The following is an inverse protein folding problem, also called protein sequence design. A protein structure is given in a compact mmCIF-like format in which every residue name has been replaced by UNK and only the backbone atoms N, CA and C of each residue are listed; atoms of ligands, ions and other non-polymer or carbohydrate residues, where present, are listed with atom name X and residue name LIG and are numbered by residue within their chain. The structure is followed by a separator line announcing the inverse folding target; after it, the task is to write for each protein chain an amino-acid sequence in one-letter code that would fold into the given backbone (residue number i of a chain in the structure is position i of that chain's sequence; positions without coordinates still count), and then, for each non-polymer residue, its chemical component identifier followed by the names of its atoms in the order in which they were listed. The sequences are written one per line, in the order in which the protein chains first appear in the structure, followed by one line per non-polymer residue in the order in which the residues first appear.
data_IF_881050428402
#
_entry.id   IF_881050428402
#
_cell.length_a   1.000
_cell.length_b   1.000
_cell.length_c   1.000
_cell.angle_alpha   90.00
_cell.angle_beta   90.00
_cell.angle_gamma   90.00
#
_symmetry.space_group_name_H-M   'P 1'
#
loop_
_entity.id
_entity.type
_entity.pdbx_description
1 polymer ?
#
# COMPACT_ATOMS: atom_id res chain seq x y z
N UNK A 1 -5.00 -17.66 8.48
CA UNK A 1 -3.85 -17.67 8.66
C UNK A 1 -3.75 -16.24 7.79
N UNK A 2 -3.85 -14.95 8.73
CA UNK A 2 -3.47 -13.26 8.23
C UNK A 2 -2.14 -13.37 7.49
N UNK A 3 -2.39 -12.69 6.34
CA UNK A 3 -1.04 -11.76 5.84
C UNK A 3 -0.32 -10.57 6.46
N UNK A 4 0.76 -10.60 6.55
CA UNK A 4 1.83 -9.72 7.11
C UNK A 4 1.70 -8.84 6.79
N UNK A 5 1.31 -7.28 6.98
CA UNK A 5 1.23 -6.57 6.88
C UNK A 5 2.68 -5.24 6.73
N UNK A 6 3.25 -4.95 6.06
CA UNK A 6 4.73 -3.88 6.11
C UNK A 6 3.99 -3.02 5.37
N UNK A 7 4.66 -1.58 6.11
CA UNK A 7 5.06 -0.70 5.39
C UNK A 7 6.30 0.16 5.24
N UNK A 8 6.12 0.99 4.20
CA UNK A 8 7.47 1.91 4.50
C UNK A 8 6.80 3.59 5.18
N UNK A 9 8.52 3.94 5.47
CA UNK A 9 7.97 4.65 6.36
C UNK A 9 7.10 6.30 5.62
N UNK A 10 7.77 5.98 4.47
CA UNK A 10 6.53 7.03 3.45
C UNK A 10 5.05 6.71 4.01
N UNK A 11 4.67 5.43 3.94
CA UNK A 11 3.09 5.12 4.69
C UNK A 11 2.82 5.68 5.91
N UNK A 12 3.83 4.75 6.77
CA UNK A 12 3.82 5.31 8.12
C UNK A 12 3.18 6.96 8.45
N UNK A 13 4.05 7.58 8.01
CA UNK A 13 4.18 9.02 7.69
C UNK A 13 2.78 9.65 7.56
N UNK A 14 2.64 9.05 6.71
CA UNK A 14 1.17 9.38 5.79
C UNK A 14 -0.01 9.40 6.59
N UNK A 15 0.10 8.25 7.07
CA UNK A 15 -1.20 7.60 8.31
C UNK A 15 -1.11 8.45 9.74
N UNK A 16 0.36 8.56 10.00
CA UNK A 16 0.00 9.63 11.37
C UNK A 16 -0.39 10.87 11.20
N UNK A 17 0.06 11.55 9.93
CA UNK A 17 -0.86 13.27 9.93
C UNK A 17 -1.81 12.92 9.28
N UNK A 18 -2.36 11.87 8.54
CA UNK A 18 -3.87 11.85 8.07
C UNK A 18 -4.73 11.27 9.70
N UNK A 19 -4.13 10.40 10.55
CA UNK A 19 -4.70 10.83 12.25
C UNK A 19 -4.78 12.06 12.88
N UNK A 20 -4.22 12.80 12.70
CA UNK A 20 -4.00 13.97 13.35
C UNK A 20 -5.10 14.82 13.05
N UNK A 21 -5.24 14.94 11.56
CA UNK A 21 -5.89 15.98 10.40
C UNK A 21 -6.87 15.39 10.43
N UNK A 22 -7.66 13.98 9.91
CA UNK A 22 -8.72 13.30 9.65
C UNK A 22 -8.81 11.68 9.87
N UNK A 23 -9.40 11.96 11.44
CA UNK A 23 -9.63 11.00 11.94
C UNK A 23 -10.53 9.55 11.47
N UNK A 24 -11.10 10.27 10.77
CA UNK A 24 -12.77 9.51 10.02
C UNK A 24 -11.97 8.79 8.41
N UNK A 25 -11.37 9.11 7.94
CA UNK A 25 -10.32 9.17 6.77
C UNK A 25 -9.12 7.73 7.11
N UNK A 26 -8.73 8.44 8.26
CA UNK A 26 -7.71 7.67 9.00
C UNK A 26 -8.20 6.52 9.33
N UNK A 27 -9.85 6.19 10.25
CA UNK A 27 -10.42 4.92 10.40
C UNK A 27 -10.80 3.99 9.13
N UNK A 28 -11.23 4.66 8.01
CA UNK A 28 -11.44 3.64 6.40
C UNK A 28 -10.03 3.03 6.09
N UNK A 29 -9.02 4.18 6.20
CA UNK A 29 -7.61 3.34 5.39
C UNK A 29 -7.67 2.07 6.74
N UNK A 30 -7.49 2.11 8.23
CA UNK A 30 -7.07 1.10 8.80
C UNK A 30 -7.81 -0.16 8.95
N UNK A 31 -9.55 0.22 8.57
CA UNK A 31 -10.36 -0.89 8.00
C UNK A 31 -10.43 -1.62 6.46
N UNK A 32 -9.85 -0.86 6.08
CA UNK A 32 -9.04 -1.47 4.84
C UNK A 32 -7.74 -2.61 4.42
N UNK A 33 -6.91 -1.89 5.70
CA UNK A 33 -5.46 -2.55 5.93
C UNK A 33 -5.85 -3.67 6.39
N UNK A 34 -6.90 -3.80 7.39
CA UNK A 34 -7.39 -4.90 8.34
C UNK A 34 -8.10 -5.90 7.18
N UNK A 35 -8.45 -5.41 6.21
CA UNK A 35 -9.66 -6.59 5.49
C UNK A 35 -8.45 -7.14 4.28
N UNK A 36 -7.58 -6.36 4.24
CA UNK A 36 -6.19 -6.91 3.36
C UNK A 36 -5.53 -8.04 3.79
N UNK A 37 -5.02 -8.03 5.32
CA UNK A 37 -4.91 -8.16 6.36
C UNK A 37 -5.14 -9.84 6.14
N UNK A 38 -5.93 -10.15 6.44
CA UNK A 38 -7.45 -11.14 6.47
C UNK A 38 -7.71 -12.03 5.53
N UNK A 39 -7.58 -11.34 4.38
CA UNK A 39 -7.78 -11.95 3.16
C UNK A 39 -6.95 -12.00 1.97
N UNK A 40 -5.75 -11.63 2.01
CA UNK A 40 -4.89 -11.26 1.59
C UNK A 40 -4.98 -11.45 -0.28
N UNK A 41 -3.90 -11.74 -1.05
CA UNK A 41 -4.64 -11.98 -2.75
C UNK A 41 -5.91 -11.94 -3.10
N UNK A 42 -6.83 -12.78 -2.07
CA UNK A 42 -8.17 -13.13 -2.34
C UNK A 42 -8.86 -11.93 -2.52
N UNK A 43 -8.15 -10.19 -1.76
CA UNK A 43 -8.97 -9.14 -1.83
C UNK A 43 -8.92 -9.07 -3.65
N UNK A 44 -10.19 -7.97 -3.71
CA UNK A 44 -10.67 -7.53 -5.06
C UNK A 44 -11.47 -6.61 -5.22
N UNK A 45 -11.76 -5.78 -6.30
CA UNK A 45 -12.87 -4.52 -5.98
C UNK A 45 -13.82 -5.07 -5.08
N UNK A 46 -14.73 -3.94 -4.71
CA UNK A 46 -14.24 -2.43 -4.84
C UNK A 46 -12.62 -2.35 -4.33
N UNK A 47 -11.88 -3.06 -3.14
CA UNK A 47 -11.54 -2.31 -1.92
C UNK A 47 -9.74 -2.69 -2.67
N UNK A 48 -9.51 -3.35 -3.87
CA UNK A 48 -8.45 -3.62 -4.35
C UNK A 48 -8.48 -3.36 -5.69
N UNK A 49 -7.64 -2.62 -6.70
CA UNK A 49 -6.87 -3.05 -8.21
C UNK A 49 -6.07 -3.52 -8.43
N UNK A 50 -5.44 -4.01 -9.63
CA UNK A 50 -4.37 -3.99 -10.62
C UNK A 50 -3.69 -2.58 -10.98
N UNK A 51 -2.83 -2.34 -10.88
CA UNK A 51 -1.53 -0.92 -11.15
C UNK A 51 -1.26 -2.05 -12.66
N UNK A 52 -1.80 -1.23 -13.63
CA UNK A 52 -1.54 -1.57 -15.05
C UNK A 52 0.02 -0.88 -15.11
N UNK A 53 -0.01 0.44 -14.85
CA UNK A 53 1.06 0.92 -15.40
C UNK A 53 2.13 1.15 -15.20
N UNK A 54 2.25 -0.07 -13.96
CA UNK A 54 3.81 -0.26 -13.79
C UNK A 54 4.74 -1.13 -14.48
N UNK A 55 5.96 -1.44 -14.45
CA UNK A 55 6.87 -2.68 -14.50
C UNK A 55 6.76 -3.48 -13.59
N UNK A 56 5.83 -3.60 -12.59
CA UNK A 56 5.99 -4.22 -11.12
C UNK A 56 4.60 -4.91 -11.68
N UNK A 57 4.48 -6.62 -12.31
CA UNK A 57 3.44 -6.97 -12.72
C UNK A 57 2.31 -7.45 -11.56
N UNK A 58 2.76 -7.08 -10.25
CA UNK A 58 1.80 -7.57 -9.13
C UNK A 58 1.34 -6.65 -8.48
N UNK A 59 1.66 -5.29 -8.88
CA UNK A 59 1.56 -4.19 -8.41
C UNK A 59 0.00 -3.61 -7.92
N UNK A 60 -0.37 -3.04 -7.09
CA UNK A 60 -1.88 -2.67 -6.56
C UNK A 60 -2.16 -1.49 -6.11
N UNK A 61 -3.30 -1.62 -5.95
CA UNK A 61 -4.06 0.13 -5.22
C UNK A 61 -4.86 -0.34 -3.97
N UNK A 62 -4.94 -0.13 -2.87
CA UNK A 62 -5.52 -0.01 -2.02
C UNK A 62 -6.65 0.97 -2.00
N UNK A 63 -7.97 0.90 -2.24
CA UNK A 63 -8.76 1.66 -1.76
C UNK A 63 -10.38 2.17 -1.05
N UNK A 64 -9.58 2.68 0.40
CA UNK A 64 -9.83 2.46 1.60
C UNK A 64 -11.49 3.88 0.86
N UNK A 65 -12.93 3.14 1.37
CA UNK A 65 -14.19 4.42 1.53
C UNK A 65 -13.36 5.89 1.73
N UNK A 66 -14.00 6.34 0.30
CA UNK A 66 -13.48 7.99 0.85
C UNK A 66 -15.18 8.34 1.94
N UNK A 67 -14.66 9.66 2.56
CA UNK A 67 -15.62 10.72 3.44
C UNK A 67 -15.06 11.97 2.71
N UNK A 68 -16.37 12.86 2.58
CA UNK A 68 -16.23 14.12 2.24
C UNK A 68 -15.42 14.46 0.58
N UNK A 69 -14.20 14.53 0.90
CA UNK A 69 -13.57 15.25 -0.18
C UNK A 69 -12.40 14.28 -0.89
N UNK A 70 -12.33 13.21 0.19
CA UNK A 70 -10.74 12.81 0.20
C UNK A 70 -10.89 11.35 -0.42
N UNK A 71 -10.01 11.22 -0.82
CA UNK A 71 -9.55 10.06 -2.42
C UNK A 71 -8.44 9.20 -1.88
N UNK A 72 -8.42 8.75 -0.76
CA UNK A 72 -6.62 7.74 -0.34
C UNK A 72 -6.52 6.86 -0.86
N UNK A 73 -5.48 6.53 -1.66
CA UNK A 73 -5.01 5.48 -2.28
C UNK A 73 -3.78 5.07 -1.82
N UNK A 74 -3.39 3.46 -1.51
CA UNK A 74 -2.14 3.07 -0.76
C UNK A 74 -1.77 2.08 -2.32
N UNK A 75 -0.61 2.46 -2.97
CA UNK A 75 0.47 1.54 -3.85
C UNK A 75 0.79 -0.07 -3.11
N UNK A 76 0.78 -1.14 -3.42
CA UNK A 76 1.09 -2.19 -2.48
C UNK A 76 1.39 -3.02 -3.37
N UNK A 77 2.36 -4.00 -2.77
CA UNK A 77 2.48 -5.51 -3.76
C UNK A 77 2.71 -6.47 -2.70
N UNK A 78 2.32 -7.52 -3.11
CA UNK A 78 2.24 -8.57 -2.13
C UNK A 78 3.37 -9.40 -2.73
N UNK A 79 4.14 -10.01 -1.67
CA UNK A 79 5.88 -10.00 -1.82
C UNK A 79 5.65 -11.86 -2.13
N UNK A 80 6.89 -12.31 -2.59
CA UNK A 80 7.22 -13.67 -2.12
C UNK A 80 7.37 -15.03 -1.37
N UNK A 81 7.27 -13.79 0.09
CA UNK A 81 7.27 -14.27 1.72
C UNK A 81 5.65 -14.23 2.04
N UNK A 82 4.95 -14.12 1.73
CA UNK A 82 3.61 -14.02 2.30
C UNK A 82 2.97 -12.69 3.04
N UNK A 83 3.63 -11.74 2.58
CA UNK A 83 3.57 -10.12 3.43
C UNK A 83 2.92 -9.11 1.91
N UNK A 84 2.14 -8.68 2.36
CA UNK A 84 2.21 -7.46 1.78
C UNK A 84 2.24 -6.09 2.55
N UNK A 85 3.12 -5.53 1.43
CA UNK A 85 4.23 -4.29 1.40
C UNK A 85 3.51 -3.35 0.88
N UNK A 86 2.87 -2.18 2.05
CA UNK A 86 2.33 -0.73 1.58
C UNK A 86 3.66 0.28 1.59
N UNK A 87 3.82 0.41 0.18
CA UNK A 87 4.57 1.36 -0.44
C UNK A 87 4.46 2.52 -0.14
N UNK A 88 3.54 3.34 -1.04
CA UNK A 88 3.25 4.71 -0.98
C UNK A 88 1.61 5.09 -0.38
N UNK A 89 1.23 5.87 -0.26
CA UNK A 89 0.01 6.41 -0.07
C UNK A 89 0.00 8.54 0.02
N UNK A 90 -1.33 8.78 -0.64
CA UNK A 90 -1.76 9.76 -0.78
C UNK A 90 -3.17 10.42 -0.81
N UNK A 91 -3.89 11.30 -1.18
CA UNK A 91 -4.59 11.48 -1.20
C UNK A 91 -5.08 12.44 -2.95
N UNK A 92 -5.67 11.49 -3.75
CA UNK A 92 -5.73 11.98 -4.52
C UNK A 92 -6.96 12.87 -5.11
N UNK A 93 -7.66 14.11 -4.30
CA UNK A 93 -8.44 14.91 -4.40
C UNK A 93 -7.94 16.03 -5.38
N UNK A 94 -8.68 15.52 -6.60
CA UNK A 94 -8.95 16.53 -7.77
C UNK A 94 -7.31 16.31 -8.51
N UNK A 95 -6.42 15.44 -8.30
CA UNK A 95 -5.09 15.57 -9.24
C UNK A 95 -4.53 13.76 -9.97
N UNK A 96 -5.43 13.26 -9.99
CA UNK A 96 -5.27 11.70 -10.36
C UNK A 96 -4.29 11.06 -11.64
N UNK A 97 -4.30 11.98 -12.21
CA UNK A 97 -3.38 11.74 -13.58
C UNK A 97 -1.87 11.87 -12.78
N UNK A 98 -2.00 12.82 -12.08
CA UNK A 98 -0.09 13.33 -11.81
C UNK A 98 -0.09 12.78 -10.82
N UNK A 99 -0.71 12.77 -10.28
CA UNK A 99 -0.42 11.39 -8.65
C UNK A 99 0.16 10.53 -9.15
N UNK A 100 -0.42 9.63 -10.06
CA UNK A 100 -0.19 8.00 -10.72
C UNK A 100 1.42 8.23 -11.18
N UNK A 101 1.37 9.64 -12.06
CA UNK A 101 2.80 9.55 -12.63
C UNK A 101 4.17 9.67 -11.65
N UNK A 102 4.08 10.30 -10.90
CA UNK A 102 4.67 10.42 -9.69
C UNK A 102 4.98 9.02 -8.84
N UNK A 103 3.74 8.76 -8.33
CA UNK A 103 3.67 7.58 -7.19
C UNK A 103 3.81 6.41 -7.63
N UNK A 104 3.90 5.87 -9.08
CA UNK A 104 4.18 4.83 -9.57
C UNK A 104 5.90 4.30 -9.56
N UNK A 105 6.56 5.12 -10.57
CA UNK A 105 8.18 5.48 -10.29
C UNK A 105 8.55 4.68 -8.76
N UNK A 106 7.72 5.56 -8.05
CA UNK A 106 8.48 5.33 -6.43
C UNK A 106 8.11 4.36 -5.68
N UNK A 107 7.01 3.72 -6.18
CA UNK A 107 6.56 2.68 -5.38
C UNK A 107 7.35 1.13 -5.67
N UNK A 108 7.57 2.02 -7.12
CA UNK A 108 8.50 0.69 -8.20
C UNK A 108 9.96 0.87 -7.55
N UNK A 109 10.49 1.78 -6.81
CA UNK A 109 11.92 2.22 -6.30
C UNK A 109 11.55 1.70 -5.21
N UNK A 110 10.81 1.72 -4.09
CA UNK A 110 10.47 1.46 -2.89
C UNK A 110 10.34 -0.62 -3.04
N UNK A 111 9.81 -0.79 -4.02
CA UNK A 111 9.70 -2.01 -3.78
C UNK A 111 10.82 -2.90 -3.89
N UNK A 112 11.66 -2.24 -5.06
CA UNK A 112 13.03 -3.15 -5.16
C UNK A 112 14.00 -2.68 -4.14
N UNK A 113 13.80 -1.83 -3.68
CA UNK A 113 14.89 -1.97 -2.25
C UNK A 113 14.31 -2.89 -0.88
N UNK A 114 12.61 -2.79 -0.92
CA UNK A 114 12.32 -3.72 -0.07
C UNK A 114 12.70 -5.17 -0.30
N UNK A 115 12.68 -5.87 -1.33
CA UNK A 115 13.12 -6.74 -1.82
C UNK A 115 14.36 -7.30 -1.68
N UNK A 116 15.01 -6.60 -2.29
CA UNK A 116 16.55 -6.98 -1.38
C UNK A 116 16.98 -6.54 0.15
N UNK A 117 16.59 -6.20 1.35
CA UNK A 117 16.60 -5.80 2.40
C UNK A 117 15.89 -7.37 3.07
N UNK A 118 14.70 -7.58 2.65
CA UNK A 118 13.86 -8.48 3.09
C UNK A 118 14.33 -9.86 2.96
N UNK A 119 15.12 -10.12 1.68
CA UNK A 119 16.09 -11.15 1.01
C UNK A 119 16.98 -11.34 2.03
N UNK A 120 17.75 -10.35 2.14
CA UNK A 120 19.18 -10.77 3.63
C UNK A 120 17.97 -10.92 4.77
N UNK A 121 17.38 -9.98 5.33
CA UNK A 121 16.82 -10.65 6.33
C UNK A 121 16.80 -12.40 6.65
N UNK A 122 15.79 -12.91 5.86
CA UNK A 122 15.61 -13.97 5.41
C UNK A 122 16.39 -14.77 5.09
N UNK A 123 17.92 -14.67 4.93
CA UNK A 123 19.03 -15.39 4.43
C UNK A 123 19.77 -15.52 5.87
N UNK A 124 19.62 -14.68 6.75
CA UNK A 124 20.36 -14.71 7.98
C UNK A 124 19.51 -15.66 9.03
N UNK A 125 18.34 -15.09 8.69
CA UNK A 125 17.00 -16.67 9.92
C UNK A 125 17.57 -17.70 9.26
N UNK A 126 17.83 -18.05 8.44
CA UNK A 126 17.97 -19.41 7.96
C UNK A 126 19.58 -20.15 7.91
N UNK A 127 20.19 -19.36 9.00
CA UNK A 127 21.42 -19.63 8.78
C UNK A 127 21.80 -20.21 10.93
#
# INVERSE_FOLDING_TARGET
MEWEILMTTQVENFLDALHAEDRDSHRLVNQAILVLEHNGPGEGRPLVDSITASRITNMKELRPPSVGRSEIRILFAFDPWRSAILLIAGDKSGQWNRWYREAIPEAEHLYDTYLKEREKEIDHERR
#
